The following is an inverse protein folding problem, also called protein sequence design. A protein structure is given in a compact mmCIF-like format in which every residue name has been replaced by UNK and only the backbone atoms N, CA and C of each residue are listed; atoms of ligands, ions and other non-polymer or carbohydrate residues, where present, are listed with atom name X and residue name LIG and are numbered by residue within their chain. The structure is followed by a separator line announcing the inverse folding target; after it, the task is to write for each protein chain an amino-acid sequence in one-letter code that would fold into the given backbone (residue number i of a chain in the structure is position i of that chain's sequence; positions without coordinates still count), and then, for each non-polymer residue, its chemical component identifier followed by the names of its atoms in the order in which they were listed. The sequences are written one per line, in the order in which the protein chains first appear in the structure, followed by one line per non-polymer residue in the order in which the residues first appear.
data_IF_013498592227
#
_entry.id   IF_013498592227
#
_cell.length_a   1.000
_cell.length_b   1.000
_cell.length_c   1.000
_cell.angle_alpha   90.00
_cell.angle_beta   90.00
_cell.angle_gamma   90.00
#
_symmetry.space_group_name_H-M   'P 1'
#
loop_
_entity.id
_entity.type
_entity.pdbx_description
1 polymer ?
#
# COMPACT_ATOMS: atom_id res chain seq x y z
N UNK A 1 0.56 8.94 15.97
CA UNK A 1 -0.69 8.73 17.49
C UNK A 1 -1.49 7.74 15.35
N UNK A 2 -1.72 6.44 15.72
CA UNK A 2 -2.01 5.98 13.92
C UNK A 2 -3.65 6.27 14.24
N UNK A 3 -4.17 6.77 12.74
CA UNK A 3 -5.16 7.57 13.23
C UNK A 3 -6.45 6.15 12.34
N UNK A 4 -5.69 5.46 12.27
CA UNK A 4 -6.87 3.74 11.96
C UNK A 4 -6.47 2.74 12.78
N UNK A 5 -5.92 3.05 13.73
CA UNK A 5 -5.29 1.68 14.83
C UNK A 5 -7.39 1.87 15.35
N UNK A 6 -7.90 1.22 15.85
CA UNK A 6 -9.45 0.95 16.33
C UNK A 6 -9.22 1.61 17.82
N UNK A 7 -9.74 2.10 18.51
CA UNK A 7 -9.83 2.30 19.49
C UNK A 7 -9.74 1.53 20.80
N UNK A 8 -10.07 0.17 20.76
CA UNK A 8 -10.24 -1.38 21.33
C UNK A 8 -9.06 -1.83 21.73
N UNK A 9 -8.14 -1.07 20.47
CA UNK A 9 -6.45 -2.13 20.70
C UNK A 9 -5.68 -0.67 21.31
N UNK A 10 -5.02 -1.40 22.51
CA UNK A 10 -4.00 -0.75 22.46
C UNK A 10 -2.50 -0.49 21.77
N UNK A 11 -1.81 0.58 21.29
CA UNK A 11 -0.86 0.66 19.98
C UNK A 11 0.24 0.08 20.57
N UNK A 12 0.69 -0.09 21.75
CA UNK A 12 1.48 -0.93 22.56
C UNK A 12 1.48 -3.00 21.99
N UNK A 13 0.56 -3.52 22.47
CA UNK A 13 0.18 -4.73 21.52
C UNK A 13 0.17 -4.73 20.49
N UNK A 14 -0.13 -4.04 19.16
CA UNK A 14 0.69 -4.27 18.10
C UNK A 14 2.03 -4.51 17.30
N UNK A 15 2.11 -5.61 16.88
CA UNK A 15 3.31 -6.55 16.38
C UNK A 15 3.94 -5.43 15.32
N UNK A 16 2.66 -5.40 14.55
CA UNK A 16 2.97 -4.74 13.11
C UNK A 16 1.82 -4.15 12.59
N UNK A 17 2.05 -2.92 11.69
CA UNK A 17 1.30 -2.84 10.73
C UNK A 17 1.17 -2.78 9.32
N UNK A 18 0.26 -2.98 9.03
CA UNK A 18 0.66 -3.42 7.05
C UNK A 18 -0.49 -2.73 6.40
N UNK A 19 -0.01 -1.52 5.47
CA UNK A 19 -0.82 -0.90 4.42
C UNK A 19 -1.22 -1.67 3.16
N UNK A 20 -2.46 -2.11 3.13
CA UNK A 20 -2.79 -2.81 1.91
C UNK A 20 -3.70 -1.62 0.61
N UNK A 21 -3.27 -2.08 -0.30
CA UNK A 21 -3.76 -1.42 -1.47
C UNK A 21 -4.25 -2.62 -2.72
N UNK A 22 -4.73 -2.37 -3.78
CA UNK A 22 -4.69 -2.95 -4.57
C UNK A 22 -5.51 -2.42 -5.95
N UNK A 23 -5.56 -3.28 -7.38
CA UNK A 23 -6.09 -3.02 -8.38
C UNK A 23 -5.88 -0.99 -8.85
N UNK A 24 -4.58 -1.12 -8.62
CA UNK A 24 -4.20 0.31 -9.04
C UNK A 24 -4.28 0.43 -10.41
N UNK A 25 -3.96 -0.78 -11.83
CA UNK A 25 -4.12 -0.48 -12.74
C UNK A 25 -3.43 0.99 -13.75
N UNK A 26 -2.16 0.98 -13.13
CA UNK A 26 -1.91 2.04 -13.71
C UNK A 26 -0.76 1.99 -14.86
N UNK A 27 -1.04 2.93 -15.72
CA UNK A 27 -1.31 4.11 -15.67
C UNK A 27 -3.04 4.28 -16.36
N UNK A 28 -3.75 3.31 -16.59
CA UNK A 28 -5.29 2.72 -17.50
C UNK A 28 -6.08 3.91 -16.17
N UNK A 29 -5.95 3.58 -14.97
CA UNK A 29 -6.65 4.91 -14.63
C UNK A 29 -6.53 5.91 -13.94
N UNK A 30 -5.16 6.13 -13.38
CA UNK A 30 -4.43 7.34 -13.51
C UNK A 30 -3.26 7.21 -13.82
N UNK A 31 -2.43 8.70 -13.89
CA UNK A 31 -1.67 8.95 -14.59
C UNK A 31 -0.08 8.79 -13.37
N UNK A 32 -0.45 8.60 -12.16
CA UNK A 32 0.73 8.82 -10.54
C UNK A 32 -0.67 8.01 -9.86
N UNK A 33 0.45 8.04 -8.81
CA UNK A 33 0.31 7.44 -7.77
C UNK A 33 -0.52 8.56 -6.63
N UNK A 34 -1.59 8.32 -6.10
CA UNK A 34 -2.55 9.70 -5.27
C UNK A 34 -1.30 10.17 -4.04
N UNK A 35 -0.90 11.62 -4.18
CA UNK A 35 0.24 12.12 -2.91
C UNK A 35 -0.07 11.39 -1.80
N UNK A 36 -1.59 11.68 -1.68
CA UNK A 36 -2.19 11.28 -0.18
C UNK A 36 -2.01 9.85 0.02
N UNK A 37 -1.51 8.88 -0.76
CA UNK A 37 -0.76 7.34 0.14
C UNK A 37 0.73 7.52 0.71
N UNK A 38 1.06 8.39 0.85
CA UNK A 38 2.29 8.72 1.69
C UNK A 38 2.22 9.15 3.14
N UNK A 39 0.71 9.84 2.91
CA UNK A 39 0.23 10.49 4.47
C UNK A 39 -0.65 8.94 5.15
N UNK A 40 -1.22 8.21 4.18
CA UNK A 40 -1.66 7.20 4.94
C UNK A 40 -0.90 5.96 5.36
N UNK A 41 0.06 5.75 4.29
CA UNK A 41 0.88 4.74 4.45
C UNK A 41 1.94 5.23 5.67
N UNK A 42 2.16 5.95 6.13
CA UNK A 42 3.22 6.48 6.77
C UNK A 42 3.07 5.81 8.47
N UNK A 43 4.21 5.68 8.25
CA UNK A 43 5.03 4.34 9.41
C UNK A 43 4.26 3.50 9.72
N UNK A 44 3.65 2.31 8.49
CA UNK A 44 3.55 0.95 8.07
C UNK A 44 4.91 0.58 8.20
N UNK A 45 4.61 -0.68 8.58
CA UNK A 45 6.17 -1.74 8.79
C UNK A 45 6.42 -2.71 6.84
N UNK A 46 5.17 -2.89 6.49
CA UNK A 46 5.06 -3.60 5.22
C UNK A 46 3.70 -2.81 4.35
N UNK A 47 3.45 -2.69 2.78
CA UNK A 47 2.73 -2.24 2.03
C UNK A 47 2.17 -4.04 1.49
N UNK A 48 1.22 -3.93 1.25
CA UNK A 48 0.75 -5.26 0.69
C UNK A 48 -0.37 -4.81 -0.64
N UNK A 49 0.24 -5.42 -1.54
CA UNK A 49 -0.35 -5.12 -3.06
C UNK A 49 -1.22 -6.29 -3.40
N UNK A 50 -2.76 -6.03 -3.24
CA UNK A 50 -3.29 -7.68 -3.79
C UNK A 50 -3.44 -7.88 -4.86
N UNK A 51 -2.51 -7.51 -6.12
CA UNK A 51 -2.68 -8.00 -7.25
C UNK A 51 -3.29 -6.14 -7.95
N UNK A 52 -3.36 -6.48 -9.54
CA UNK A 52 -3.69 -5.74 -10.67
C UNK A 52 -3.18 -4.43 -10.49
N UNK A 53 -1.85 -4.44 -10.29
CA UNK A 53 -1.28 -3.32 -10.00
C UNK A 53 -0.92 -2.32 -11.48
N UNK A 54 -0.80 -3.12 -12.41
CA UNK A 54 -0.44 -2.65 -14.51
C UNK A 54 0.72 -2.62 -14.51
N UNK A 55 1.61 -1.52 -14.27
CA UNK A 55 3.04 -1.70 -14.22
C UNK A 55 3.74 -1.06 -13.09
N UNK A 56 4.97 -2.20 -13.12
CA UNK A 56 6.00 -1.85 -12.15
C UNK A 56 6.34 -1.33 -11.68
N UNK A 57 6.38 -0.22 -12.15
CA UNK A 57 6.74 1.97 -11.49
C UNK A 57 5.88 1.55 -9.88
N UNK A 58 4.87 1.43 -10.12
CA UNK A 58 4.00 1.56 -9.00
C UNK A 58 4.47 0.73 -7.72
N UNK A 59 5.23 -0.26 -7.81
CA UNK A 59 5.85 -0.74 -6.60
C UNK A 59 6.98 -0.27 -6.28
N UNK A 60 7.75 0.08 -7.36
CA UNK A 60 8.58 0.90 -6.87
C UNK A 60 8.88 2.19 -6.22
N UNK A 61 7.30 3.36 -6.57
CA UNK A 61 7.07 4.60 -5.88
C UNK A 61 6.64 4.32 -4.62
N UNK A 62 5.66 2.77 -4.79
CA UNK A 62 5.38 2.27 -3.15
C UNK A 62 6.17 2.04 -2.53
N UNK A 63 7.62 1.38 -3.02
CA UNK A 63 8.51 1.34 -2.03
C UNK A 63 9.17 2.56 -1.69
N UNK A 64 9.18 3.42 -1.81
CA UNK A 64 9.88 4.75 -1.67
C UNK A 64 8.80 5.11 0.22
N UNK A 65 8.13 4.03 0.39
CA UNK A 65 7.08 4.32 1.49
C UNK A 65 7.56 3.59 2.33
N UNK A 66 7.18 2.40 2.27
CA UNK A 66 7.65 0.97 3.15
C UNK A 66 8.03 -0.19 2.13
N UNK A 67 8.47 -1.12 2.58
CA UNK A 67 9.04 -2.45 2.09
C UNK A 67 7.40 -3.16 1.86
N UNK A 68 7.74 -3.37 0.62
CA UNK A 68 6.04 -3.89 -0.88
C UNK A 68 6.35 -5.22 -1.10
N UNK A 69 5.25 -6.04 -1.05
CA UNK A 69 4.96 -7.18 -1.38
C UNK A 69 3.92 -6.95 -2.10
N UNK A 70 4.02 -7.42 -3.48
CA UNK A 70 2.91 -7.48 -4.32
C UNK A 70 2.73 -9.33 -4.59
N UNK A 71 1.43 -9.54 -5.48
CA UNK A 71 0.57 -11.02 -5.71
C UNK A 71 0.52 -10.49 -6.99
N UNK A 72 0.73 -11.47 -8.03
CA UNK A 72 0.63 -11.11 -9.64
C UNK A 72 -1.30 -10.98 -9.83
N UNK A 73 -1.27 -10.02 -10.46
CA UNK A 73 -3.17 -10.05 -10.66
C UNK A 73 -3.60 -10.91 -12.12
N UNK A 74 -5.11 -10.95 -11.96
CA UNK A 74 -5.49 -11.65 -12.97
C UNK A 74 -5.58 -11.08 -14.23
N UNK A 75 -5.68 -9.59 -14.34
CA UNK A 75 -5.41 -8.95 -15.45
C UNK A 75 -4.37 -8.32 -15.64
N UNK A 76 -3.26 -8.61 -15.63
CA UNK A 76 -1.60 -8.50 -15.71
C UNK A 76 -0.97 -9.57 -17.15
N UNK A 77 -0.75 -9.43 -18.05
CA UNK A 77 0.02 -10.57 -18.43
C UNK A 77 1.21 -10.99 -17.97
#
# INVERSE_FOLDING_TARGET
MNPYLPQTINSQDVLATIGLISDTHMPQRWAQLPPVLTQIFANVNMIFHAGDVGELWVLDELSQIAPVIAVHGNDEP
#
